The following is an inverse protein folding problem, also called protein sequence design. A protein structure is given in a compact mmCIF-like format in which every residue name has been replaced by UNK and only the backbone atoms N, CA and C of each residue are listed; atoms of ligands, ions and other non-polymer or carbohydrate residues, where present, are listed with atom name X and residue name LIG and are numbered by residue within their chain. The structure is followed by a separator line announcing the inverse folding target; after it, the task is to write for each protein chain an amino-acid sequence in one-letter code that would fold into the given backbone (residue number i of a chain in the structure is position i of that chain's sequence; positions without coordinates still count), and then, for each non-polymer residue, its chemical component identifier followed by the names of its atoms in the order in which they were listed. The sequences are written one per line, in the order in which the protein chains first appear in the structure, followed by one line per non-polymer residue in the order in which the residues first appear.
data_IF_561907941833
#
_entry.id   IF_561907941833
#
_cell.length_a   1.000
_cell.length_b   1.000
_cell.length_c   1.000
_cell.angle_alpha   90.00
_cell.angle_beta   90.00
_cell.angle_gamma   90.00
#
_symmetry.space_group_name_H-M   'P 1'
#
loop_
_entity.id
_entity.type
_entity.pdbx_description
1 polymer ?
#
# COMPACT_ATOMS: atom_id res chain seq x y z
N UNK A 1 -67.44 12.78 -4.33
CA UNK A 1 -66.21 12.91 -3.61
C UNK A 1 -64.85 11.71 -4.44
N UNK A 2 -64.01 12.83 -5.18
CA UNK A 2 -62.98 11.98 -5.74
C UNK A 2 -62.01 11.40 -4.47
N UNK A 3 -61.72 10.30 -5.10
CA UNK A 3 -60.67 9.25 -3.96
C UNK A 3 -58.95 10.19 -4.32
N UNK A 4 -58.67 10.30 -3.02
CA UNK A 4 -57.81 11.28 -2.62
C UNK A 4 -56.27 9.87 -3.52
N UNK A 5 -55.45 10.81 -4.20
CA UNK A 5 -54.10 10.84 -5.17
C UNK A 5 -53.11 9.28 -3.91
N UNK A 6 -53.27 8.07 -4.40
CA UNK A 6 -51.94 7.38 -3.38
C UNK A 6 -50.96 7.89 -3.57
N UNK A 7 -49.86 7.62 -2.24
CA UNK A 7 -48.79 8.38 -1.83
C UNK A 7 -47.65 8.09 -2.85
N UNK A 8 -47.26 8.53 -3.38
CA UNK A 8 -46.08 8.08 -4.18
C UNK A 8 -44.86 7.05 -3.35
N UNK A 9 -44.72 6.24 -3.74
CA UNK A 9 -43.29 5.20 -3.45
C UNK A 9 -42.12 5.99 -3.04
N UNK A 10 -42.10 5.55 -1.64
CA UNK A 10 -40.77 6.16 -1.22
C UNK A 10 -39.26 5.33 -1.80
N UNK A 11 -38.48 6.41 -2.30
CA UNK A 11 -37.26 5.49 -2.67
C UNK A 11 -36.54 4.62 -2.26
N UNK A 12 -36.75 3.47 -2.32
CA UNK A 12 -36.09 2.54 -1.21
C UNK A 12 -34.44 2.38 -1.82
N UNK A 13 -33.69 3.28 -1.23
CA UNK A 13 -32.26 3.45 -1.02
C UNK A 13 -31.70 2.04 -0.95
N UNK A 14 -30.89 1.45 -2.23
CA UNK A 14 -30.68 0.57 -2.82
C UNK A 14 -29.41 -0.04 -2.16
N UNK A 15 -29.35 -1.09 -1.19
CA UNK A 15 -28.45 -1.57 -0.28
C UNK A 15 -27.09 -1.72 -1.08
N UNK A 16 -25.82 -0.61 -0.26
CA UNK A 16 -24.46 -1.25 -0.85
C UNK A 16 -23.96 -2.34 -1.21
N UNK A 17 -23.51 -2.55 -2.51
CA UNK A 17 -22.88 -3.19 -3.20
C UNK A 17 -21.50 -3.94 -2.31
N UNK A 18 -21.48 -4.78 -2.90
CA UNK A 18 -20.84 -5.95 -1.80
C UNK A 18 -19.46 -5.59 -2.04
N UNK A 19 -19.03 -5.14 -3.07
CA UNK A 19 -17.06 -4.58 -3.65
C UNK A 19 -17.40 -3.04 -2.54
N UNK A 20 -18.46 -2.30 -2.69
CA UNK A 20 -18.31 -0.96 -1.67
C UNK A 20 -18.39 -1.48 0.29
N UNK A 21 -18.89 -2.42 0.44
CA UNK A 21 -18.60 -2.48 2.16
C UNK A 21 -17.37 -3.47 1.80
N UNK A 22 -16.65 -4.20 1.09
CA UNK A 22 -15.35 -4.69 1.42
C UNK A 22 -14.36 -3.23 1.28
N UNK A 23 -14.51 -2.80 0.29
CA UNK A 23 -13.81 -1.15 -0.12
C UNK A 23 -13.73 -0.43 1.56
N UNK A 24 -14.53 -0.06 2.03
CA UNK A 24 -15.33 0.63 3.41
C UNK A 24 -14.10 -0.81 4.87
N UNK A 25 -14.59 -1.97 4.90
CA UNK A 25 -14.06 -2.53 5.42
C UNK A 25 -12.83 -2.67 5.42
N UNK A 26 -11.99 -2.40 4.59
CA UNK A 26 -10.83 -2.60 4.07
C UNK A 26 -9.99 -1.22 4.46
N UNK A 27 -10.51 0.04 4.29
CA UNK A 27 -10.33 1.51 4.66
C UNK A 27 -10.35 1.41 6.55
N UNK A 28 -11.30 0.83 7.16
CA UNK A 28 -11.42 0.74 8.09
C UNK A 28 -10.51 0.07 8.81
N UNK A 29 -10.49 -0.83 8.76
CA UNK A 29 -8.92 -2.19 9.00
C UNK A 29 -7.50 -1.26 8.62
N UNK A 30 -7.62 -0.61 7.75
CA UNK A 30 -6.07 0.26 7.17
C UNK A 30 -6.00 1.27 8.55
N UNK A 31 -7.35 2.14 8.77
CA UNK A 31 -6.87 3.26 10.01
C UNK A 31 -6.50 2.74 11.39
N UNK A 32 -7.41 1.19 11.57
CA UNK A 32 -7.32 0.00 13.18
C UNK A 32 -5.72 0.37 12.90
N UNK A 33 -5.21 -0.16 11.98
CA UNK A 33 -3.57 -1.27 11.67
C UNK A 33 -2.68 0.32 11.84
N UNK A 34 -2.90 1.65 11.41
CA UNK A 34 -2.19 2.83 11.42
C UNK A 34 -2.10 3.53 12.71
N UNK A 35 -3.08 3.14 13.89
CA UNK A 35 -3.27 3.57 15.02
C UNK A 35 -2.57 2.38 15.98
N UNK A 36 -2.77 1.33 15.37
CA UNK A 36 -1.63 0.65 16.06
C UNK A 36 -0.15 -0.20 16.03
N UNK A 37 0.08 0.11 14.58
CA UNK A 37 1.58 0.66 14.25
C UNK A 37 2.45 0.91 15.03
N UNK A 38 2.53 2.41 15.57
CA UNK A 38 2.85 3.02 16.08
C UNK A 38 3.39 2.29 18.13
N UNK A 39 2.02 1.56 18.42
CA UNK A 39 2.62 1.38 19.69
C UNK A 39 2.81 -0.25 19.60
N UNK A 40 2.31 -0.90 18.50
CA UNK A 40 2.79 -2.68 18.10
C UNK A 40 2.89 -2.97 16.99
N UNK A 41 4.06 -2.63 16.33
CA UNK A 41 3.65 -3.20 14.88
C UNK A 41 3.49 -4.22 14.50
N UNK A 42 4.19 -5.33 14.78
CA UNK A 42 4.27 -6.78 14.70
C UNK A 42 2.60 -7.06 14.22
N UNK A 43 1.98 -6.50 15.68
CA UNK A 43 0.62 -7.17 16.16
C UNK A 43 0.00 -6.44 14.85
N UNK A 44 -0.37 -5.33 14.82
CA UNK A 44 -0.85 -4.18 13.88
C UNK A 44 -0.67 -4.91 11.82
N UNK A 45 0.23 -5.82 11.89
CA UNK A 45 0.31 -6.79 10.70
C UNK A 45 -0.11 -7.85 10.57
N UNK A 46 0.36 -8.25 11.58
CA UNK A 46 -0.97 -9.64 11.58
C UNK A 46 -1.93 -9.28 11.59
N UNK A 47 -2.72 -8.78 12.15
CA UNK A 47 -4.16 -8.08 12.27
C UNK A 47 -4.49 -8.34 10.76
N UNK A 48 -3.85 -7.09 10.25
CA UNK A 48 -4.18 -6.93 8.61
C UNK A 48 -3.89 -8.02 7.76
N UNK A 49 -3.55 -8.98 7.78
CA UNK A 49 -2.59 -10.02 6.88
C UNK A 49 -3.79 -11.31 7.44
N UNK A 50 -4.47 -11.49 8.75
CA UNK A 50 -5.23 -11.90 9.16
C UNK A 50 -6.91 -12.00 8.85
N UNK A 51 -7.47 -10.54 8.23
CA UNK A 51 -8.09 -9.85 7.86
C UNK A 51 -8.57 -9.74 6.84
N UNK A 52 -7.81 -10.39 5.55
CA UNK A 52 -7.83 -10.66 4.20
C UNK A 52 -8.19 -9.07 3.31
N UNK A 53 -7.49 -8.13 4.10
CA UNK A 53 -7.77 -7.03 3.58
C UNK A 53 -7.52 -6.44 1.97
N UNK A 54 -7.41 -7.51 0.66
CA UNK A 54 -6.75 -7.74 -0.56
C UNK A 54 -6.93 -6.10 -1.08
N UNK A 55 -8.44 -5.95 -1.29
CA UNK A 55 -8.49 -3.76 -1.91
C UNK A 55 -7.75 -2.99 -1.19
N UNK A 56 -7.85 -2.98 0.25
CA UNK A 56 -6.34 -2.02 0.88
C UNK A 56 -5.53 -2.08 0.61
N UNK A 57 -4.65 -3.30 0.31
CA UNK A 57 -3.25 -4.13 -0.03
C UNK A 57 -3.20 -3.58 -1.34
N UNK A 58 -4.22 -3.21 -1.95
CA UNK A 58 -4.10 -3.15 -3.20
C UNK A 58 -3.87 -1.35 -4.26
N UNK A 59 -4.87 -0.91 -2.78
CA UNK A 59 -4.78 0.96 -3.14
C UNK A 59 -3.17 0.94 -2.42
N UNK A 60 -2.55 -0.08 -1.21
CA UNK A 60 -1.54 0.50 -0.59
C UNK A 60 -0.36 0.41 -1.51
N UNK A 61 -0.24 -0.55 -2.52
CA UNK A 61 0.39 -1.02 -3.22
C UNK A 61 1.10 0.06 -4.59
N UNK A 62 -0.77 0.61 -4.90
CA UNK A 62 -0.37 0.88 -6.07
C UNK A 62 -0.18 2.96 -5.60
N UNK A 63 -0.38 3.25 -5.13
CA UNK A 63 -0.16 3.97 -3.73
C UNK A 63 0.95 4.71 -3.56
N UNK A 64 1.82 3.62 -2.99
CA UNK A 64 3.47 3.43 -3.10
C UNK A 64 4.03 3.75 -4.31
N UNK A 65 3.84 2.94 -5.67
CA UNK A 65 4.31 2.67 -6.86
C UNK A 65 4.16 4.10 -7.33
N UNK A 66 2.68 5.15 -7.23
CA UNK A 66 2.45 6.00 -7.82
C UNK A 66 3.62 7.31 -6.97
N UNK A 67 4.13 7.14 -5.82
CA UNK A 67 4.55 8.25 -4.64
C UNK A 67 6.48 8.21 -5.62
N UNK A 68 6.35 6.91 -5.48
CA UNK A 68 7.67 6.00 -5.93
C UNK A 68 8.26 7.05 -6.86
N UNK A 69 7.34 6.85 -7.90
CA UNK A 69 7.10 7.52 -9.73
C UNK A 69 7.84 9.18 -9.27
N UNK A 70 6.48 9.42 -8.53
CA UNK A 70 7.15 11.13 -8.57
C UNK A 70 8.25 11.61 -8.03
N UNK A 71 8.64 10.55 -6.30
CA UNK A 71 9.45 10.83 -5.82
C UNK A 71 11.06 10.67 -7.12
N UNK A 72 11.08 9.72 -8.31
CA UNK A 72 11.95 10.02 -9.22
C UNK A 72 11.82 10.92 -10.38
N UNK A 73 10.61 12.04 -10.70
CA UNK A 73 10.56 12.85 -11.03
C UNK A 73 11.01 13.80 -10.49
N UNK A 74 10.86 14.23 -9.00
CA UNK A 74 11.65 15.20 -8.55
C UNK A 74 12.83 15.58 -7.89
N UNK A 75 13.26 13.96 -7.90
CA UNK A 75 14.78 13.93 -7.29
C UNK A 75 15.68 13.93 -8.80
N UNK A 76 15.09 13.16 -9.68
CA UNK A 76 16.29 13.09 -10.95
C UNK A 76 15.91 14.31 -11.93
N UNK A 77 15.15 14.88 -11.86
CA UNK A 77 14.58 16.67 -12.37
C UNK A 77 15.26 17.19 -11.60
N UNK A 78 15.96 17.49 -10.33
CA UNK A 78 16.60 18.78 -9.25
C UNK A 78 18.32 18.39 -9.70
N UNK A 79 18.53 17.31 -9.93
CA UNK A 79 19.68 16.85 -9.95
C UNK A 79 20.92 16.62 -11.28
N UNK A 80 20.04 16.92 -12.32
CA UNK A 80 20.65 16.92 -13.79
C UNK A 80 20.22 17.91 -14.53
N UNK A 81 21.32 18.67 -14.79
CA UNK A 81 21.46 20.07 -15.63
C UNK A 81 20.88 19.76 -17.17
N UNK A 82 20.60 18.21 -17.93
CA UNK A 82 20.38 17.76 -18.92
C UNK A 82 19.16 16.61 -18.98
N UNK A 83 18.80 17.31 -18.35
CA UNK A 83 17.43 15.87 -18.31
C UNK A 83 16.65 16.30 -19.29
N UNK A 84 15.83 15.35 -20.25
CA UNK A 84 15.16 15.77 -21.61
C UNK A 84 13.88 15.22 -20.55
N UNK A 85 12.83 15.65 -21.03
CA UNK A 85 11.71 15.18 -21.03
C UNK A 85 11.14 13.78 -20.62
N UNK A 86 11.63 13.37 -21.94
CA UNK A 86 11.79 11.41 -22.02
C UNK A 86 12.36 10.95 -20.60
N UNK A 87 13.62 11.44 -20.38
CA UNK A 87 14.71 10.67 -19.40
C UNK A 87 13.39 10.78 -17.85
N UNK A 88 12.80 12.27 -17.55
CA UNK A 88 12.19 12.25 -16.61
C UNK A 88 10.45 10.96 -16.46
N UNK A 89 10.15 11.10 -17.63
CA UNK A 89 9.02 10.31 -17.95
C UNK A 89 9.34 8.61 -17.79
N UNK A 90 10.27 8.17 -18.12
CA UNK A 90 11.24 6.84 -18.27
C UNK A 90 11.54 6.52 -16.68
N UNK A 91 11.84 7.55 -15.96
CA UNK A 91 12.55 7.24 -14.63
C UNK A 91 11.73 6.99 -13.83
N UNK A 92 10.13 7.94 -13.61
CA UNK A 92 8.75 7.67 -13.31
C UNK A 92 7.99 6.11 -13.43
N UNK A 93 8.56 5.74 -14.75
CA UNK A 93 7.68 4.30 -14.90
C UNK A 93 8.69 3.55 -14.20
N UNK A 94 9.69 3.44 -14.91
CA UNK A 94 11.03 2.49 -14.13
C UNK A 94 10.92 2.44 -12.56
N UNK A 95 10.10 3.47 -11.88
CA UNK A 95 10.48 3.48 -10.72
C UNK A 95 9.33 2.80 -9.96
N UNK A 96 7.95 3.58 -11.09
CA UNK A 96 6.76 2.98 -10.96
C UNK A 96 6.44 1.77 -10.52
N UNK A 97 7.21 0.92 -11.84
CA UNK A 97 6.97 -0.52 -12.10
C UNK A 97 8.29 -1.17 -11.15
N UNK A 98 8.85 -0.74 -11.14
CA UNK A 98 10.19 -1.72 -9.76
C UNK A 98 9.43 -1.47 -8.40
N UNK A 99 8.45 -0.52 -8.14
CA UNK A 99 7.72 -0.57 -6.45
C UNK A 99 6.97 -1.61 -6.53
N UNK A 100 6.11 -1.64 -7.90
CA UNK A 100 5.18 -2.91 -7.55
C UNK A 100 5.81 -4.06 -7.85
N UNK A 101 6.94 -4.56 -8.76
CA UNK A 101 7.98 -5.45 -9.25
C UNK A 101 7.98 -6.04 -7.41
N UNK A 102 8.51 -4.94 -6.61
CA UNK A 102 9.30 -5.27 -4.96
C UNK A 102 8.05 -5.86 -4.02
N UNK A 103 7.15 -5.29 -4.37
CA UNK A 103 5.90 -5.82 -3.73
C UNK A 103 5.18 -7.40 -4.34
N UNK A 104 4.90 -7.18 -5.81
CA UNK A 104 5.19 -8.91 -5.96
C UNK A 104 6.24 -10.36 -5.47
N UNK A 105 7.37 -9.16 -5.50
CA UNK A 105 8.55 -10.06 -5.21
C UNK A 105 7.79 -10.97 -3.49
N UNK A 106 8.05 -9.84 -2.89
CA UNK A 106 7.15 -10.22 -1.58
C UNK A 106 6.31 -10.65 -1.23
N UNK A 107 5.38 -10.84 -1.80
CA UNK A 107 3.85 -11.55 -1.84
C UNK A 107 4.53 -13.24 -2.49
N UNK A 108 5.15 -13.16 -3.64
CA UNK A 108 5.88 -14.62 -3.90
C UNK A 108 6.87 -15.36 -2.98
N UNK A 109 7.85 -14.13 -2.50
CA UNK A 109 8.58 -15.23 -1.27
C UNK A 109 7.41 -15.60 -0.26
N UNK A 110 6.14 -14.80 0.32
CA UNK A 110 5.84 -15.19 1.79
C UNK A 110 4.75 -16.71 0.57
N UNK A 111 3.81 -16.41 -0.17
CA UNK A 111 3.65 -17.82 -0.80
C UNK A 111 4.48 -19.17 -0.56
N UNK A 112 5.85 -18.71 -1.21
CA UNK A 112 6.96 -19.78 -0.91
C UNK A 112 7.08 -20.01 0.08
N UNK A 113 7.73 -19.50 0.74
CA UNK A 113 7.36 -19.81 2.61
C UNK A 113 6.49 -20.82 2.89
N UNK A 114 5.13 -19.97 2.74
CA UNK A 114 4.59 -20.63 3.04
C UNK A 114 4.00 -22.18 3.01
N UNK A 115 4.29 -22.09 1.43
CA UNK A 115 3.94 -23.72 1.14
C UNK A 115 5.34 -24.71 1.44
N UNK A 116 6.28 -24.16 1.74
CA UNK A 116 7.49 -24.99 2.40
C UNK A 116 7.23 -25.19 3.72
N UNK A 117 6.14 -24.72 4.42
CA UNK A 117 6.03 -25.11 6.00
C UNK A 117 4.80 -25.37 5.85
N UNK A 118 4.24 -25.74 4.89
CA UNK A 118 2.67 -26.40 4.91
C UNK A 118 2.12 -25.61 5.10
N UNK A 119 2.02 -23.95 5.33
CA UNK A 119 0.59 -23.30 6.41
C UNK A 119 -0.13 -23.02 4.93
N UNK A 120 -1.37 -22.72 5.60
CA UNK A 120 -2.59 -22.75 4.65
C UNK A 120 -2.62 -21.43 4.09
N UNK A 121 -1.74 -20.69 3.28
CA UNK A 121 -1.68 -19.56 2.66
C UNK A 121 -2.17 -19.32 1.81
N UNK A 122 -3.42 -17.96 1.58
CA UNK A 122 -4.18 -17.73 0.38
C UNK A 122 -3.28 -16.34 -0.31
N UNK A 123 -3.69 -16.65 -2.17
CA UNK A 123 -2.85 -15.23 -1.85
C UNK A 123 -3.70 -13.80 -1.64
N UNK A 124 -4.95 -13.82 -0.99
CA UNK A 124 -5.45 -12.46 -0.62
C UNK A 124 -4.80 -12.39 0.65
N UNK A 125 -4.07 -13.57 1.56
CA UNK A 125 -3.20 -12.96 2.89
C UNK A 125 -2.13 -12.56 2.23
N UNK A 126 -1.59 -13.39 1.55
CA UNK A 126 -0.17 -13.31 0.70
C UNK A 126 0.28 -11.41 0.23
N UNK A 127 -1.21 -11.19 -0.45
CA UNK A 127 -0.98 -9.62 -0.53
C UNK A 127 -1.34 -8.75 0.33
N UNK A 128 -2.21 -8.93 1.40
CA UNK A 128 -2.14 -8.17 2.51
C UNK A 128 -1.02 -7.88 3.17
N UNK A 129 -0.07 -9.06 3.43
CA UNK A 129 1.33 -9.14 3.96
C UNK A 129 2.23 -8.71 3.10
N UNK A 130 2.34 -8.48 1.67
CA UNK A 130 3.06 -7.25 0.93
C UNK A 130 2.86 -6.33 0.89
N UNK A 131 1.98 -5.64 1.35
CA UNK A 131 1.46 -4.23 1.76
C UNK A 131 1.51 -3.75 2.79
N UNK A 132 2.47 -4.39 3.42
CA UNK A 132 2.76 -3.90 5.03
C UNK A 132 3.73 -3.18 4.43
N UNK A 133 4.98 -3.12 3.96
CA UNK A 133 5.80 -2.67 3.56
C UNK A 133 5.29 -1.17 2.99
N UNK A 134 4.45 -0.98 2.50
CA UNK A 134 3.89 0.23 1.81
C UNK A 134 3.34 1.00 3.02
N UNK A 135 3.22 0.88 3.80
CA UNK A 135 3.00 1.23 5.21
C UNK A 135 3.47 2.36 6.07
N UNK A 136 4.91 1.93 5.82
CA UNK A 136 6.18 2.46 6.07
C UNK A 136 6.93 3.12 5.14
N UNK A 137 6.96 2.68 3.89
CA UNK A 137 7.77 3.26 2.82
C UNK A 137 6.48 4.59 2.16
N UNK A 138 5.19 4.48 2.34
CA UNK A 138 4.62 5.65 1.73
C UNK A 138 4.58 6.86 2.12
N UNK A 139 4.55 6.70 4.02
CA UNK A 139 4.69 7.90 4.45
C UNK A 139 6.02 8.57 4.47
N UNK A 140 7.21 7.56 4.59
CA UNK A 140 8.89 8.06 4.49
C UNK A 140 9.26 8.76 2.52
N UNK A 141 8.58 7.89 1.70
CA UNK A 141 8.69 8.33 0.21
C UNK A 141 8.15 10.19 0.70
N UNK A 142 6.77 9.84 0.71
CA UNK A 142 5.78 11.34 1.09
C UNK A 142 7.20 12.32 1.56
N UNK A 143 7.28 12.45 2.52
CA UNK A 143 8.37 13.18 3.41
C UNK A 143 10.28 13.49 2.51
N UNK A 144 10.16 12.11 2.06
CA UNK A 144 11.56 12.30 0.89
C UNK A 144 10.92 13.31 -0.17
N UNK A 145 10.38 12.69 -0.99
CA UNK A 145 9.73 14.00 -1.98
C UNK A 145 9.44 15.02 -1.46
N UNK A 146 9.25 15.65 -0.36
CA UNK A 146 8.88 17.22 -0.22
C UNK A 146 10.23 17.43 0.11
N UNK A 147 11.09 16.61 0.64
CA UNK A 147 12.41 17.26 1.45
C UNK A 147 13.48 17.09 0.48
N UNK A 148 13.14 16.16 -0.75
CA UNK A 148 14.05 16.07 -1.95
C UNK A 148 14.16 17.34 -3.21
N UNK A 149 13.07 18.33 -2.77
CA UNK A 149 12.90 19.49 -3.42
C UNK A 149 13.96 19.77 -3.11
N UNK A 150 14.06 20.48 -1.90
CA UNK A 150 15.22 21.39 -1.32
C UNK A 150 16.52 20.44 -1.06
N UNK A 151 16.38 19.19 -1.02
CA UNK A 151 18.25 18.80 -1.07
C UNK A 151 17.74 17.08 -1.76
N UNK A 152 18.39 16.57 -2.51
CA UNK A 152 18.25 15.12 -3.13
C UNK A 152 18.39 14.30 -2.47
N UNK A 153 19.94 14.66 -1.63
CA UNK A 153 20.52 13.28 -0.75
C UNK A 153 19.42 13.48 0.21
N UNK A 154 18.85 14.25 1.48
CA UNK A 154 18.04 14.09 1.91
C UNK A 154 16.50 13.57 1.62
N UNK A 155 15.89 14.02 0.65
CA UNK A 155 14.68 12.97 -0.03
C UNK A 155 15.34 11.41 -0.43
N UNK A 156 16.82 11.13 -1.02
CA UNK A 156 16.80 9.61 -0.75
C UNK A 156 17.25 9.53 0.51
N UNK A 157 17.84 9.62 1.78
CA UNK A 157 18.08 9.07 2.53
C UNK A 157 16.56 8.71 3.49
N UNK A 158 15.51 9.96 3.67
CA UNK A 158 14.35 8.95 3.93
C UNK A 158 13.42 8.09 2.91
N UNK A 159 14.00 7.80 2.00
CA UNK A 159 12.95 7.05 0.45
C UNK A 159 14.30 5.47 1.00
N UNK A 160 15.55 5.61 1.06
CA UNK A 160 16.07 4.00 1.80
C UNK A 160 15.87 4.11 3.29
N UNK A 161 15.86 4.67 4.11
CA UNK A 161 15.41 4.26 5.64
C UNK A 161 13.77 3.95 5.59
N UNK A 162 12.69 4.13 4.84
CA UNK A 162 11.73 3.55 4.44
C UNK A 162 11.50 2.11 4.16
N UNK A 163 12.54 2.21 2.51
CA UNK A 163 12.86 0.63 2.32
C UNK A 163 13.88 -0.28 3.13
N UNK A 164 14.54 0.06 4.21
CA UNK A 164 15.31 -0.53 5.50
C UNK A 164 14.44 -0.79 6.20
N UNK A 165 13.52 0.02 6.67
CA UNK A 165 12.60 -0.59 7.98
C UNK A 165 11.22 -1.61 7.29
N UNK A 166 10.80 -1.13 6.18
CA UNK A 166 10.03 -1.95 5.19
C UNK A 166 11.00 -3.27 5.40
N UNK A 167 11.93 -3.94 5.01
CA UNK A 167 12.37 -5.24 5.29
C UNK A 167 12.27 -5.79 6.15
N UNK A 168 12.94 -4.94 7.40
CA UNK A 168 12.46 -5.57 8.97
C UNK A 168 11.23 -5.78 8.89
N UNK A 169 10.30 -4.78 8.66
CA UNK A 169 8.43 -5.24 9.24
C UNK A 169 8.12 -7.04 8.75
N UNK A 170 9.04 -6.84 7.25
CA UNK A 170 8.40 -7.86 6.49
C UNK A 170 9.20 -9.11 6.86
N UNK A 171 9.99 -9.20 7.51
CA UNK A 171 10.73 -10.42 8.30
C UNK A 171 10.26 -10.54 8.99
N UNK A 172 10.14 -9.33 10.05
CA UNK A 172 8.78 -10.25 11.48
C UNK A 172 7.48 -10.40 11.35
N UNK A 173 7.35 -9.89 9.99
CA UNK A 173 5.70 -11.07 9.85
C UNK A 173 5.45 -12.06 9.24
N UNK A 174 6.88 -12.55 8.76
CA UNK A 174 6.96 -13.86 8.47
C UNK A 174 7.37 -14.58 9.14
N UNK A 175 7.88 -14.56 10.42
CA UNK A 175 7.94 -15.02 11.38
C UNK A 175 6.94 -15.02 12.16
N UNK A 176 5.83 -14.18 12.62
CA UNK A 176 4.92 -14.35 13.15
C UNK A 176 4.06 -15.07 12.93
N UNK A 177 3.62 -15.21 11.48
CA UNK A 177 2.73 -15.45 10.82
C UNK A 177 2.91 -17.05 10.53
N UNK A 178 4.01 -17.57 10.76
CA UNK A 178 4.92 -19.27 10.90
C UNK A 178 5.06 -19.70 12.43
N UNK A 179 5.42 -18.91 12.93
CA UNK A 179 4.76 -19.60 14.83
C UNK A 179 3.68 -20.12 14.96
#
# INVERSE_FOLDING_TARGET
PTPAPAPAPTPVQAAPSQSSREIKQGFENLGTALKTIWKNPAEAVSALAKKESWLAALILIAAQALFSGLFALTNYGVGLEHNSAISLVISFFFTFFFSIALSAAAMGMYLGIGKAVKANVTFKSALATASIRCFVCLPLTFIGLLLGMASVQIGMFFFFLGEIIAAFLSILTVEKNFE
#
